data_IF_511182365396
#
_entry.id   IF_511182365396
#
_cell.length_a   1.000
_cell.length_b   1.000
_cell.length_c   1.000
_cell.angle_alpha   90.00
_cell.angle_beta   90.00
_cell.angle_gamma   90.00
#
_symmetry.space_group_name_H-M   'P 1'
#
loop_
_entity.id
_entity.type
_entity.pdbx_description
1 polymer ?
#
# COMPACT_ATOMS: atom_id res chain seq x y z
N UNK A 1 -24.83 -24.74 -11.33
CA UNK A 1 -24.13 -24.59 -10.61
C UNK A 1 -24.12 -23.59 -9.37
N UNK A 2 -24.11 -23.86 -8.08
CA UNK A 2 -24.51 -23.43 -7.10
C UNK A 2 -22.93 -22.51 -7.00
N UNK A 3 -23.06 -21.15 -7.11
CA UNK A 3 -21.79 -20.28 -7.00
C UNK A 3 -21.61 -20.28 -5.25
N UNK A 4 -20.22 -21.04 -4.64
CA UNK A 4 -20.28 -20.27 -3.68
C UNK A 4 -19.82 -19.45 -3.29
N UNK A 5 -20.75 -18.67 -2.12
CA UNK A 5 -21.09 -17.76 -1.54
C UNK A 5 -20.10 -17.16 -1.01
N UNK A 6 -19.41 -15.95 -1.44
CA UNK A 6 -18.47 -15.21 -0.39
C UNK A 6 -19.47 -15.25 0.61
N UNK A 7 -18.34 -15.10 1.88
CA UNK A 7 -18.60 -14.36 3.47
C UNK A 7 -18.49 -12.79 3.36
N UNK A 8 -19.75 -12.26 2.88
CA UNK A 8 -20.19 -11.22 2.85
C UNK A 8 -19.35 -10.56 1.88
N UNK A 9 -20.18 -9.50 0.69
CA UNK A 9 -19.24 -9.36 -0.48
C UNK A 9 -18.97 -8.23 -0.82
N UNK A 10 -18.05 -8.02 0.74
CA UNK A 10 -17.44 -6.23 0.64
C UNK A 10 -15.86 -6.54 1.30
N UNK A 11 -14.72 -6.24 0.24
CA UNK A 11 -13.29 -5.80 1.46
C UNK A 11 -13.39 -5.77 2.96
N UNK A 12 -14.64 -4.75 3.58
CA UNK A 12 -14.40 -4.75 4.71
C UNK A 12 -14.89 -5.97 5.91
N UNK A 13 -15.88 -6.85 5.06
CA UNK A 13 -16.26 -8.13 5.68
C UNK A 13 -15.49 -9.13 5.75
N UNK A 14 -14.49 -8.95 4.68
CA UNK A 14 -13.14 -10.08 4.73
C UNK A 14 -11.56 -9.42 5.22
N UNK A 15 -11.67 -8.39 6.13
CA UNK A 15 -10.52 -8.06 6.71
C UNK A 15 -9.99 -8.89 7.30
N UNK A 16 -8.42 -9.34 6.96
CA UNK A 16 -7.42 -10.35 7.68
C UNK A 16 -7.49 -9.53 9.02
N UNK A 17 -7.34 -8.65 9.47
CA UNK A 17 -7.50 -8.08 10.79
C UNK A 17 -8.38 -8.07 12.18
N UNK A 18 -9.66 -8.49 11.42
CA UNK A 18 -11.14 -7.97 12.19
C UNK A 18 -11.31 -9.31 13.41
N UNK A 19 -10.25 -10.30 13.59
CA UNK A 19 -10.46 -11.04 14.23
C UNK A 19 -9.57 -10.83 15.84
N UNK A 20 -10.10 -10.51 16.99
CA UNK A 20 -9.67 -10.17 18.26
C UNK A 20 -8.46 -10.98 18.70
N UNK A 21 -7.94 -11.56 18.22
CA UNK A 21 -6.95 -12.64 18.65
C UNK A 21 -5.27 -11.54 18.37
N UNK A 22 -5.23 -10.97 17.63
CA UNK A 22 -4.13 -10.06 17.69
C UNK A 22 -3.91 -9.06 18.10
N UNK A 23 -4.27 -8.81 19.19
CA UNK A 23 -3.85 -8.08 20.42
C UNK A 23 -3.63 -8.41 21.54
N UNK A 24 -3.51 -10.01 21.86
CA UNK A 24 -3.04 -10.07 23.23
C UNK A 24 -1.51 -11.25 22.49
N UNK A 25 -0.99 -11.38 22.04
CA UNK A 25 0.14 -11.69 21.84
C UNK A 25 1.43 -11.47 22.01
N UNK A 26 1.58 -11.51 23.64
CA UNK A 26 2.71 -11.76 24.18
C UNK A 26 3.74 -13.27 23.97
N UNK A 27 4.04 -13.42 22.91
CA UNK A 27 4.62 -14.62 22.05
C UNK A 27 6.12 -14.74 23.44
N UNK A 28 6.72 -15.60 23.63
CA UNK A 28 7.93 -15.60 24.55
C UNK A 28 8.40 -16.78 23.58
N UNK A 29 9.54 -15.73 22.60
CA UNK A 29 10.49 -16.82 22.03
C UNK A 29 11.97 -17.41 23.05
N UNK A 30 12.12 -18.70 22.41
CA UNK A 30 12.82 -19.16 23.07
C UNK A 30 14.35 -18.58 21.92
N UNK A 31 15.38 -18.34 23.08
CA UNK A 31 16.64 -17.96 23.02
C UNK A 31 17.44 -17.76 21.81
N UNK A 32 17.98 -16.34 21.21
CA UNK A 32 18.93 -15.76 20.05
C UNK A 32 18.45 -14.33 20.49
N UNK A 33 19.05 -13.60 21.17
CA UNK A 33 20.01 -12.45 21.80
C UNK A 33 19.70 -11.26 21.26
N UNK A 34 18.28 -11.05 20.65
CA UNK A 34 18.83 -9.39 20.37
C UNK A 34 17.57 -8.89 20.54
N UNK A 35 17.46 -7.91 21.57
CA UNK A 35 16.23 -7.65 22.20
C UNK A 35 15.77 -6.24 21.35
N UNK A 36 16.23 -5.47 20.41
CA UNK A 36 15.82 -4.62 19.42
C UNK A 36 14.74 -4.35 18.77
N UNK A 37 13.73 -4.05 18.90
CA UNK A 37 12.18 -4.36 17.98
C UNK A 37 12.26 -3.86 16.32
N UNK A 38 13.49 -3.14 16.04
CA UNK A 38 13.91 -2.46 14.54
C UNK A 38 14.62 -3.95 14.01
N UNK A 39 15.34 -4.99 14.65
CA UNK A 39 16.11 -5.89 14.28
C UNK A 39 15.79 -7.17 13.55
N UNK A 40 15.45 -7.16 12.18
CA UNK A 40 15.05 -8.35 11.09
C UNK A 40 15.61 -9.60 11.47
N UNK A 41 14.99 -10.21 12.84
CA UNK A 41 15.72 -11.46 13.10
C UNK A 41 15.12 -12.67 12.63
N UNK A 42 14.00 -12.68 11.83
CA UNK A 42 13.61 -13.55 11.06
C UNK A 42 14.24 -13.93 10.21
N UNK A 43 15.10 -13.28 9.78
CA UNK A 43 15.57 -12.98 8.17
C UNK A 43 17.21 -12.67 8.05
N UNK A 44 17.52 -11.95 8.99
CA UNK A 44 19.45 -11.86 9.58
C UNK A 44 20.54 -12.69 9.38
N UNK A 45 21.09 -12.52 8.57
CA UNK A 45 22.23 -13.57 8.53
C UNK A 45 23.62 -12.90 9.45
N UNK A 46 23.62 -12.15 9.76
CA UNK A 46 24.67 -11.36 10.67
C UNK A 46 24.03 -10.87 12.07
N UNK A 47 25.17 -10.98 12.82
CA UNK A 47 24.69 -10.29 13.92
C UNK A 47 24.66 -8.10 14.07
N UNK A 48 23.43 -8.00 14.85
CA UNK A 48 23.59 -6.18 14.59
C UNK A 48 25.12 -5.84 14.64
N UNK A 49 25.69 -6.12 15.44
CA UNK A 49 26.99 -5.62 16.05
C UNK A 49 28.08 -5.54 14.82
N UNK A 50 27.89 -6.88 14.02
CA UNK A 50 28.95 -6.78 12.79
C UNK A 50 27.99 -5.89 11.50
N UNK A 51 26.72 -6.35 11.39
CA UNK A 51 26.34 -4.84 10.63
C UNK A 51 26.40 -3.67 10.72
N UNK A 52 25.94 -3.15 11.95
CA UNK A 52 26.64 -1.78 12.03
C UNK A 52 27.97 -1.53 11.89
N UNK A 53 29.01 -1.91 12.35
CA UNK A 53 30.43 -2.38 11.95
C UNK A 53 30.53 -2.16 9.95
N UNK A 54 30.11 -3.04 9.74
CA UNK A 54 29.94 -3.18 8.38
C UNK A 54 29.75 -1.92 7.24
N UNK A 55 28.57 -1.05 8.21
CA UNK A 55 27.77 -0.31 7.82
C UNK A 55 26.19 -1.42 6.66
N UNK A 56 26.16 -2.02 6.86
CA UNK A 56 25.37 -3.53 5.54
C UNK A 56 24.77 -4.62 6.88
N UNK A 57 23.56 -4.70 6.22
CA UNK A 57 22.45 -5.74 6.51
C UNK A 57 22.54 -6.58 5.79
N UNK A 58 23.25 -7.93 5.85
CA UNK A 58 22.95 -9.22 5.36
C UNK A 58 21.93 -10.04 5.83
N UNK A 59 20.55 -10.21 4.72
CA UNK A 59 19.70 -11.05 4.99
C UNK A 59 19.54 -11.95 4.32
N UNK A 60 18.44 -13.03 4.29
CA UNK A 60 18.02 -13.99 3.31
C UNK A 60 17.08 -13.67 1.88
N UNK A 61 16.76 -12.38 2.29
CA UNK A 61 16.06 -11.43 0.62
C UNK A 61 17.08 -10.89 0.24
N UNK A 62 18.57 -10.35 0.87
CA UNK A 62 18.93 -9.33 0.04
C UNK A 62 19.71 -8.43 1.25
N UNK A 63 20.56 -8.15 0.88
CA UNK A 63 21.35 -6.51 1.36
C UNK A 63 20.76 -5.37 1.84
N UNK A 64 21.25 -4.66 2.47
CA UNK A 64 20.36 -3.39 3.01
C UNK A 64 21.31 -2.94 3.56
N UNK A 65 21.65 -1.05 3.17
CA UNK A 65 22.49 -0.52 4.34
C UNK A 65 21.76 -0.25 5.52
N UNK A 66 22.77 -0.21 6.45
CA UNK A 66 21.91 0.31 8.01
C UNK A 66 22.87 0.87 9.00
N UNK A 67 22.99 1.52 10.19
CA UNK A 67 23.22 2.53 10.91
C UNK A 67 23.29 2.29 12.14
N UNK A 68 23.95 2.87 13.09
CA UNK A 68 23.38 3.19 14.78
C UNK A 68 22.70 4.17 14.73
N UNK A 69 21.52 4.09 14.40
CA UNK A 69 20.29 5.40 14.96
C UNK A 69 20.82 5.68 16.42
N UNK A 70 21.11 4.85 17.41
CA UNK A 70 21.51 5.39 19.01
C UNK A 70 22.22 6.74 18.92
N UNK A 71 23.62 6.65 18.03
CA UNK A 71 24.64 8.07 17.70
C UNK A 71 23.48 9.10 17.56
N UNK A 72 22.31 9.09 17.30
CA UNK A 72 21.78 10.52 16.50
C UNK A 72 20.77 10.82 18.29
N UNK A 73 21.04 10.28 19.09
CA UNK A 73 20.28 10.13 20.94
C UNK A 73 21.30 10.95 21.75
N UNK A 74 22.68 11.16 20.77
CA UNK A 74 23.76 12.25 21.51
C UNK A 74 24.07 13.70 20.60
N UNK A 75 23.61 14.48 21.66
CA UNK A 75 23.85 15.68 20.94
C UNK A 75 24.97 16.46 20.59
N UNK A 76 26.22 15.80 20.57
CA UNK A 76 27.79 16.13 20.09
C UNK A 76 27.40 15.01 18.88
N UNK A 77 26.99 14.46 18.57
CA UNK A 77 26.59 13.36 17.17
C UNK A 77 26.38 14.79 16.18
N UNK A 78 25.35 15.67 16.79
CA UNK A 78 24.84 16.48 15.68
C UNK A 78 25.67 17.49 15.12
N UNK A 79 26.83 17.96 16.10
CA UNK A 79 27.31 19.26 15.88
C UNK A 79 28.37 18.70 14.80
N UNK A 80 28.77 17.29 14.59
CA UNK A 80 29.78 16.88 13.64
C UNK A 80 29.65 17.10 12.19
N UNK A 81 30.25 17.32 10.88
CA UNK A 81 29.97 17.20 9.53
C UNK A 81 29.29 16.31 9.22
N UNK A 82 28.98 15.92 8.45
CA UNK A 82 27.91 14.72 8.00
C UNK A 82 27.90 15.03 6.35
N UNK A 83 28.18 13.70 5.39
CA UNK A 83 28.20 13.75 4.50
C UNK A 83 26.67 13.34 3.80
N UNK A 84 26.22 13.82 2.76
CA UNK A 84 24.57 14.06 2.33
C UNK A 84 23.10 14.04 3.34
N UNK A 85 24.58 15.24 4.09
CA UNK A 85 23.36 15.93 4.27
C UNK A 85 22.72 17.32 3.64
N UNK A 86 21.10 17.71 3.73
CA UNK A 86 20.26 18.19 2.91
C UNK A 86 19.46 19.19 3.79
N UNK A 87 19.13 20.74 3.74
CA UNK A 87 18.24 21.58 4.17
C UNK A 87 18.53 22.48 5.04
N UNK A 88 17.48 22.23 6.34
CA UNK A 88 18.41 23.29 7.78
C UNK A 88 19.19 21.85 8.13
N UNK A 89 19.40 20.65 7.97
CA UNK A 89 19.76 19.59 8.46
C UNK A 89 21.46 19.94 9.70
N UNK A 90 22.49 20.81 8.96
CA UNK A 90 23.78 21.53 9.12
C UNK A 90 23.46 22.45 10.35
N UNK A 91 22.30 22.98 10.11
CA UNK A 91 22.22 24.21 11.22
C UNK A 91 21.85 23.71 12.48
N UNK A 92 21.21 22.61 12.76
CA UNK A 92 20.53 21.94 13.74
C UNK A 92 21.48 21.32 14.75
N UNK A 93 21.78 22.24 15.95
CA UNK A 93 22.64 21.56 17.12
C UNK A 93 22.21 21.23 18.53
N UNK A 94 20.80 20.11 18.47
CA UNK A 94 20.27 20.39 19.61
C UNK A 94 20.90 20.13 21.38
N UNK A 95 20.27 20.64 22.07
CA UNK A 95 20.55 20.07 22.98
C UNK A 95 19.91 19.57 24.23
N UNK A 96 18.57 19.17 23.98
CA UNK A 96 18.27 17.74 24.22
C UNK A 96 17.17 17.18 23.01
N UNK A 97 17.24 16.13 23.63
CA UNK A 97 16.60 15.19 22.13
C UNK A 97 16.00 14.02 23.31
N UNK A 98 14.35 13.79 22.90
CA UNK A 98 13.59 12.97 23.25
C UNK A 98 12.70 11.96 22.35
N UNK A 99 13.44 10.45 22.79
CA UNK A 99 12.90 9.67 22.00
C UNK A 99 11.67 9.72 22.16
N UNK A 100 10.44 10.04 21.36
CA UNK A 100 8.94 10.32 21.28
C UNK A 100 8.00 8.53 21.01
N UNK A 101 8.92 8.05 19.63
CA UNK A 101 8.55 6.61 19.48
C UNK A 101 9.40 5.97 18.85
N UNK A 102 9.56 4.48 19.16
CA UNK A 102 10.14 3.67 18.15
C UNK A 102 8.92 2.73 17.82
N UNK A 103 9.18 2.17 16.31
CA UNK A 103 8.29 1.60 16.05
C UNK A 103 9.08 0.88 14.36
N UNK A 104 9.06 -0.50 14.80
CA UNK A 104 10.23 -1.32 13.57
C UNK A 104 11.57 -0.36 13.20
N UNK A 105 12.24 -0.44 12.35
CA UNK A 105 13.04 0.53 11.79
C UNK A 105 12.80 2.02 11.80
N UNK A 106 11.87 2.59 12.49
CA UNK A 106 11.62 3.89 12.16
C UNK A 106 11.83 4.34 13.68
N UNK A 107 12.36 5.65 14.17
CA UNK A 107 12.26 6.73 15.39
C UNK A 107 12.37 7.52 15.27
N UNK A 108 11.56 8.19 16.16
CA UNK A 108 10.97 9.41 16.38
C UNK A 108 11.74 10.09 17.11
N UNK A 109 12.24 11.22 17.08
CA UNK A 109 12.57 12.30 17.94
C UNK A 109 12.42 13.40 18.03
N UNK A 110 12.29 14.20 19.23
CA UNK A 110 12.22 15.73 19.71
C UNK A 110 13.43 16.55 19.96
N UNK A 111 13.97 17.28 19.12
CA UNK A 111 14.85 18.01 19.39
C UNK A 111 14.42 19.31 19.95
N UNK A 112 15.02 19.55 20.83
CA UNK A 112 14.61 20.92 21.86
C UNK A 112 13.42 21.33 21.56
N UNK A 113 12.61 21.08 21.72
CA UNK A 113 11.24 21.43 20.76
C UNK A 113 10.69 22.12 20.06
N UNK A 114 11.72 22.35 18.96
CA UNK A 114 11.98 23.25 17.93
C UNK A 114 11.78 22.36 16.49
N UNK A 115 12.22 20.90 16.70
CA UNK A 115 12.07 20.48 15.54
C UNK A 115 11.83 18.62 15.91
N UNK A 116 11.30 18.29 14.95
CA UNK A 116 10.87 16.62 14.95
C UNK A 116 11.94 15.91 13.73
N UNK A 117 12.39 14.56 14.54
CA UNK A 117 13.64 13.78 13.23
C UNK A 117 12.87 12.32 13.36
N UNK A 118 12.75 12.02 12.34
CA UNK A 118 12.58 11.05 12.19
C UNK A 118 13.71 9.83 10.99
N UNK A 119 14.32 9.03 12.19
CA UNK A 119 15.48 8.46 11.80
C UNK A 119 14.94 6.93 11.61
N UNK A 120 15.37 6.81 10.20
CA UNK A 120 15.56 4.70 9.84
C UNK A 120 16.60 4.25 9.89
N UNK A 121 16.68 2.95 11.02
CA UNK A 121 17.76 2.04 11.51
C UNK A 121 18.33 1.37 9.89
N UNK A 122 17.49 1.27 8.93
CA UNK A 122 17.41 0.90 7.81
C UNK A 122 16.85 1.66 6.77
N UNK A 123 17.63 2.70 6.05
CA UNK A 123 17.06 3.64 4.90
C UNK A 123 16.47 2.43 3.90
N UNK A 124 15.40 3.04 3.44
CA UNK A 124 14.39 2.04 2.28
C UNK A 124 14.55 2.63 1.26
N UNK A 125 14.24 3.62 1.40
CA UNK A 125 14.41 5.09 0.10
C UNK A 125 14.37 6.54 0.59
N UNK A 126 14.55 7.23 -0.65
CA UNK A 126 14.75 8.64 -0.27
C UNK A 126 13.29 9.37 -0.81
N UNK A 127 12.00 8.37 -0.41
CA UNK A 127 10.31 9.11 -1.42
C UNK A 127 10.09 10.77 -0.80
N UNK A 128 10.62 10.89 0.79
CA UNK A 128 10.36 11.79 1.79
C UNK A 128 11.30 13.08 1.24
N UNK A 129 12.63 12.63 1.39
CA UNK A 129 13.33 13.70 1.01
C UNK A 129 13.36 14.30 -0.47
N UNK A 130 12.65 13.80 -1.56
CA UNK A 130 12.40 14.10 -2.66
C UNK A 130 11.37 14.26 -2.33
N UNK A 131 10.57 14.66 -1.68
CA UNK A 131 8.98 15.52 -1.92
C UNK A 131 9.57 17.19 -1.27
N UNK A 132 11.01 17.33 -0.99
CA UNK A 132 11.40 18.75 -0.51
C UNK A 132 12.55 19.24 -1.84
N UNK A 133 13.07 17.85 -1.90
CA UNK A 133 14.09 18.37 -3.26
C UNK A 133 13.39 19.07 -4.64
N UNK A 134 11.76 17.75 -4.96
CA UNK A 134 11.40 17.91 -6.18
C UNK A 134 10.68 19.19 -6.46
N UNK A 135 10.57 20.13 -7.17
CA UNK A 135 10.24 21.54 -6.74
C UNK A 135 8.68 21.70 -6.82
N UNK A 136 8.67 20.75 -8.29
CA UNK A 136 7.03 20.19 -8.49
C UNK A 136 6.18 19.96 -7.43
N UNK A 137 7.05 18.60 -7.11
CA UNK A 137 6.19 17.89 -6.06
C UNK A 137 5.93 18.84 -4.80
N UNK A 138 6.82 19.53 -4.08
CA UNK A 138 6.97 20.69 -2.92
C UNK A 138 6.00 21.50 -3.54
N UNK A 139 5.83 22.38 -4.18
CA UNK A 139 4.77 23.17 -4.79
C UNK A 139 3.18 22.55 -4.66
N UNK A 140 3.22 21.91 -5.16
CA UNK A 140 1.72 21.11 -5.16
C UNK A 140 1.19 20.79 -3.75
N UNK A 141 2.18 19.92 -3.05
CA UNK A 141 1.83 19.77 -1.86
C UNK A 141 1.59 20.67 -0.54
N UNK A 142 2.71 22.05 -0.98
CA UNK A 142 2.40 22.62 0.26
C UNK A 142 0.74 23.45 0.92
N UNK A 143 0.37 23.35 -0.23
CA UNK A 143 -1.37 23.25 0.38
C UNK A 143 -2.20 21.97 0.76
N UNK A 144 -1.62 21.07 1.36
CA UNK A 144 -2.26 20.01 1.37
C UNK A 144 -2.09 20.34 3.46
N UNK A 145 -2.53 18.86 3.71
CA UNK A 145 -2.77 18.33 5.47
C UNK A 145 -0.99 17.88 5.33
N UNK A 146 0.28 17.62 4.66
CA UNK A 146 1.07 16.96 4.65
C UNK A 146 2.15 17.82 5.25
N UNK A 147 2.81 17.13 6.00
CA UNK A 147 4.10 17.78 7.05
C UNK A 147 5.25 17.65 6.86
N UNK A 148 5.74 18.54 5.43
CA UNK A 148 6.71 18.80 4.54
C UNK A 148 8.32 18.73 5.05
N UNK A 149 9.10 17.94 4.82
CA UNK A 149 10.48 17.89 5.33
C UNK A 149 11.00 18.94 4.99
N UNK A 150 11.92 19.77 5.91
CA UNK A 150 12.67 20.52 5.43
C UNK A 150 14.26 20.18 5.54
N UNK A 151 15.11 19.69 5.96
CA UNK A 151 16.03 19.15 6.14
C UNK A 151 16.14 17.48 6.30
N UNK A 152 17.73 16.72 6.11
CA UNK A 152 17.97 14.97 6.83
C UNK A 152 18.99 15.42 6.14
N UNK A 153 19.38 14.24 6.85
CA UNK A 153 21.06 12.95 6.04
C UNK A 153 20.41 11.37 4.99
N UNK A 154 21.03 11.69 4.19
CA UNK A 154 21.14 10.40 3.26
C UNK A 154 21.71 9.35 3.67
N UNK A 155 21.97 8.40 3.71
CA UNK A 155 22.59 7.06 3.68
C UNK A 155 23.02 5.91 2.39
N UNK A 156 23.96 6.14 1.97
CA UNK A 156 23.34 5.58 0.10
C UNK A 156 22.37 6.05 -0.65
N UNK A 157 21.83 7.17 -0.81
CA UNK A 157 21.14 8.04 -1.67
C UNK A 157 19.71 7.90 -0.89
N UNK A 158 19.49 7.07 0.43
CA UNK A 158 18.40 6.66 1.00
C UNK A 158 17.64 7.50 2.45
N UNK A 159 17.09 7.97 2.73
CA UNK A 159 16.79 8.79 3.76
C UNK A 159 17.71 7.87 5.32
N UNK A 160 18.24 8.59 6.14
CA UNK A 160 18.47 7.79 7.11
C UNK A 160 17.84 9.05 8.17
N UNK A 161 17.96 10.28 8.00
CA UNK A 161 17.15 10.64 8.61
C UNK A 161 16.35 12.20 8.30
N UNK A 162 15.56 12.44 8.71
CA UNK A 162 14.49 13.59 7.87
C UNK A 162 13.89 14.02 9.07
N UNK A 163 13.92 15.54 9.00
CA UNK A 163 14.27 16.75 9.69
C UNK A 163 12.47 17.66 9.49
N UNK A 164 11.50 17.55 10.38
CA UNK A 164 10.58 18.46 9.94
C UNK A 164 10.39 19.43 11.45
N UNK A 165 9.59 20.42 10.95
CA UNK A 165 9.13 21.74 11.96
C UNK A 165 8.46 20.87 13.24
N UNK A 166 8.38 21.34 14.34
CA UNK A 166 7.92 21.07 14.86
C UNK A 166 6.51 20.49 15.19
N UNK A 167 5.94 19.66 16.29
CA UNK A 167 4.38 19.15 15.99
C UNK A 167 4.92 18.22 17.40
N UNK A 168 2.86 17.72 17.65
CA UNK A 168 2.66 16.79 18.61
C UNK A 168 1.89 15.60 18.20
N UNK A 169 2.26 14.17 18.29
CA UNK A 169 1.69 13.49 18.44
C UNK A 169 0.49 13.47 18.55
N UNK A 170 -0.89 13.58 17.59
CA UNK A 170 -1.95 13.32 17.48
C UNK A 170 -2.84 12.30 16.70
N UNK A 171 -4.39 11.84 17.40
CA UNK A 171 -5.29 10.94 16.70
C UNK A 171 -5.68 11.69 15.96
N UNK A 172 -6.16 10.91 14.98
CA UNK A 172 -7.20 11.16 13.64
C UNK A 172 -8.60 10.46 13.74
N UNK A 173 -9.75 11.26 12.83
CA UNK A 173 -10.67 10.68 12.70
C UNK A 173 -10.80 10.03 11.50
N UNK A 174 -11.44 8.84 10.61
CA UNK A 174 -11.67 8.51 9.27
C UNK A 174 -11.86 9.09 8.24
N UNK A 175 -12.81 10.12 8.60
CA UNK A 175 -13.25 11.53 7.78
C UNK A 175 -11.39 12.10 7.04
N UNK A 176 -10.97 12.78 8.50
CA UNK A 176 -9.66 12.99 8.37
C UNK A 176 -8.69 12.50 7.49
N UNK A 177 -9.03 11.18 7.60
CA UNK A 177 -7.64 10.43 7.15
C UNK A 177 -7.51 9.99 5.73
N UNK A 178 -9.18 10.04 5.56
CA UNK A 178 -9.57 9.30 4.15
C UNK A 178 -9.53 11.17 2.82
N UNK A 179 -9.73 11.99 3.29
CA UNK A 179 -9.71 13.21 2.56
C UNK A 179 -8.01 13.53 2.77
N UNK A 180 -7.65 13.03 3.82
CA UNK A 180 -6.27 13.88 3.65
C UNK A 180 -5.46 13.16 2.66
N UNK A 181 -5.40 11.83 2.54
CA UNK A 181 -4.99 11.08 1.46
C UNK A 181 -5.68 11.19 0.29
N UNK A 182 -6.74 11.56 0.06
CA UNK A 182 -7.42 11.81 -1.18
C UNK A 182 -6.98 13.33 -1.64
N UNK A 183 -6.64 13.99 -1.28
CA UNK A 183 -6.57 15.48 -1.95
C UNK A 183 -4.56 15.31 -1.91
N UNK A 184 -3.84 14.91 -0.85
CA UNK A 184 -2.77 14.68 -1.36
C UNK A 184 -2.77 13.88 -2.91
N UNK A 185 -3.18 13.03 -2.96
CA UNK A 185 -3.08 12.24 -4.22
C UNK A 185 -3.81 12.60 -5.46
N UNK A 186 -4.78 13.60 -5.35
CA UNK A 186 -5.39 14.30 -6.09
C UNK A 186 -4.43 15.57 -6.78
N UNK A 187 -3.68 16.03 -5.83
CA UNK A 187 -2.51 17.01 -5.94
C UNK A 187 -1.34 16.14 -6.93
N UNK A 188 -1.35 14.86 -6.66
CA UNK A 188 -0.14 14.48 -7.64
C UNK A 188 -0.62 13.75 -9.01
N UNK A 189 -1.74 13.84 -8.73
CA UNK A 189 -2.65 13.20 -10.01
C UNK A 189 -1.94 13.52 -11.20
N UNK A 190 -1.50 15.02 -11.84
CA UNK A 190 -1.05 15.19 -12.75
C UNK A 190 0.40 14.67 -13.06
N UNK A 191 1.16 14.41 -12.39
CA UNK A 191 2.40 13.62 -11.86
C UNK A 191 2.21 12.18 -12.33
N UNK A 192 1.34 11.32 -12.91
CA UNK A 192 0.38 9.80 -12.55
C UNK A 192 1.62 9.76 -13.93
N UNK A 193 1.83 8.89 -13.77
CA UNK A 193 2.24 8.02 -15.08
C UNK A 193 0.94 7.41 -15.76
N UNK A 194 1.30 6.16 -16.89
CA UNK A 194 0.47 5.55 -17.62
C UNK A 194 0.37 4.14 -16.54
N UNK A 195 -0.67 4.04 -16.95
CA UNK A 195 -0.81 2.27 -16.39
C UNK A 195 0.45 1.36 -16.63
N UNK A 196 1.19 0.95 -15.82
CA UNK A 196 1.97 -0.10 -15.36
C UNK A 196 1.31 -1.40 -14.63
N UNK A 197 0.01 -1.63 -15.36
CA UNK A 197 -0.03 -3.02 -15.50
C UNK A 197 1.12 -4.25 -15.27
N UNK A 198 2.21 -4.49 -16.17
CA UNK A 198 3.13 -4.87 -16.32
C UNK A 198 4.06 -5.23 -15.26
N UNK A 199 4.61 -4.55 -14.58
CA UNK A 199 5.32 -4.14 -13.34
C UNK A 199 4.85 -4.34 -12.42
N UNK A 200 3.60 -3.73 -11.67
CA UNK A 200 2.53 -4.32 -10.95
C UNK A 200 2.68 -5.73 -10.50
N UNK A 201 1.96 -6.41 -11.63
CA UNK A 201 2.10 -7.97 -11.62
C UNK A 201 3.29 -8.56 -11.37
N UNK A 202 4.49 -7.85 -12.30
CA UNK A 202 5.35 -8.58 -11.88
C UNK A 202 5.93 -8.06 -9.84
N UNK A 203 5.70 -7.25 -9.83
CA UNK A 203 6.07 -6.89 -7.79
C UNK A 203 5.35 -8.27 -7.25
N UNK A 204 4.47 -8.25 -7.42
CA UNK A 204 3.29 -9.37 -7.29
C UNK A 204 4.10 -10.94 -7.29
N UNK A 205 4.65 -11.22 -7.88
CA UNK A 205 5.15 -12.11 -8.63
C UNK A 205 6.79 -12.03 -7.60
N UNK A 206 7.25 -11.17 -7.46
CA UNK A 206 8.31 -11.05 -6.63
C UNK A 206 8.35 -11.42 -5.09
N UNK A 207 7.21 -10.77 -4.99
CA UNK A 207 6.73 -11.07 -3.60
C UNK A 207 6.47 -12.66 -3.08
N UNK A 208 5.58 -12.99 -4.46
CA UNK A 208 5.36 -14.70 -4.48
C UNK A 208 6.18 -15.90 -4.46
N UNK A 209 7.15 -15.38 -4.87
CA UNK A 209 8.20 -16.09 -5.26
C UNK A 209 9.34 -16.43 -3.97
N UNK A 210 9.34 -14.88 -3.22
CA UNK A 210 9.76 -14.60 -2.05
C UNK A 210 9.26 -15.64 -0.92
N UNK A 211 7.76 -15.22 -0.52
CA UNK A 211 7.14 -15.98 0.19
C UNK A 211 6.31 -17.54 -0.12
N UNK A 212 6.21 -17.70 -1.07
CA UNK A 212 6.07 -18.80 -1.88
C UNK A 212 4.47 -19.13 -0.84
N UNK A 213 3.14 -18.25 -0.99
CA UNK A 213 2.46 -18.47 -1.02
C UNK A 213 1.88 -19.95 -1.65
N UNK A 214 1.03 -20.48 -0.82
CA UNK A 214 -0.01 -21.28 -1.81
C UNK A 214 -1.26 -20.94 -2.78
N UNK A 215 -1.13 -19.38 -3.51
CA UNK A 215 -1.81 -18.93 -4.14
C UNK A 215 -1.43 -17.94 -5.11
N UNK A 216 -1.34 -17.83 -6.16
CA UNK A 216 -0.89 -17.01 -7.33
C UNK A 216 -1.65 -15.91 -7.55
N UNK A 217 -2.07 -14.51 -7.70
CA UNK A 217 -3.22 -13.84 -8.74
C UNK A 217 -2.51 -12.71 -9.33
N UNK A 218 -2.74 -12.42 -10.72
CA UNK A 218 -2.38 -11.70 -11.87
C UNK A 218 -3.84 -10.92 -11.88
N UNK A 219 -3.75 -9.70 -12.25
CA UNK A 219 -4.54 -8.93 -12.10
C UNK A 219 -4.99 -8.26 -13.37
N UNK A 220 -5.69 -7.85 -14.88
CA UNK A 220 -5.57 -6.82 -15.46
C UNK A 220 -6.48 -5.24 -15.13
N UNK A 221 -5.69 -4.39 -15.28
CA UNK A 221 -5.84 -3.14 -14.89
C UNK A 221 -6.55 -2.17 -15.87
N UNK A 222 -7.47 -1.46 -15.20
CA UNK A 222 -8.08 -0.43 -16.63
C UNK A 222 -7.08 0.45 -16.61
N UNK A 223 -7.23 1.24 -17.52
CA UNK A 223 -6.80 2.66 -18.14
C UNK A 223 -6.62 3.77 -17.45
N UNK A 224 -7.61 3.78 -16.02
CA UNK A 224 -7.72 4.50 -15.39
C UNK A 224 -6.75 4.25 -13.86
N UNK A 225 -6.35 2.86 -14.27
CA UNK A 225 -5.83 2.83 -13.49
C UNK A 225 -4.00 3.45 -13.25
N UNK A 226 -3.23 4.04 -12.62
CA UNK A 226 -1.89 5.03 -13.07
C UNK A 226 -1.41 4.99 -12.02
N UNK A 227 -0.25 5.11 -12.07
CA UNK A 227 0.86 4.95 -10.84
C UNK A 227 1.23 6.31 -10.38
N UNK A 228 1.12 6.52 -8.71
CA UNK A 228 1.69 8.51 -8.27
C UNK A 228 2.59 8.52 -7.93
N UNK A 229 3.50 9.43 -7.62
CA UNK A 229 4.49 9.42 -6.51
C UNK A 229 3.75 9.35 -5.23
N UNK A 230 4.82 8.53 -4.32
CA UNK A 230 3.95 7.75 -2.97
C UNK A 230 4.85 8.76 -1.79
N UNK A 231 3.51 9.39 -1.04
CA UNK A 231 3.49 9.98 0.07
C UNK A 231 3.60 9.42 1.22
N UNK A 232 3.15 8.11 0.99
CA UNK A 232 2.52 7.25 2.65
C UNK A 232 2.28 8.51 3.53
N UNK A 233 1.66 8.08 3.91
CA UNK A 233 0.50 8.34 5.27
C UNK A 233 0.43 7.19 6.24
N UNK A 234 0.53 6.98 7.46
CA UNK A 234 0.15 6.07 8.69
C UNK A 234 -0.67 6.64 9.98
N UNK A 235 -1.06 6.17 10.25
CA UNK A 235 -2.54 6.62 11.25
C UNK A 235 -1.86 6.85 12.76
N UNK A 236 0.02 6.31 13.16
CA UNK A 236 0.11 6.69 14.03
C UNK A 236 0.78 7.42 14.25
N UNK A 237 1.35 8.50 12.72
CA UNK A 237 2.29 9.78 12.47
C UNK A 237 1.68 10.66 12.12
N UNK A 238 0.42 10.94 12.87
CA UNK A 238 -0.11 12.17 12.29
C UNK A 238 -0.08 13.34 13.38
N UNK A 239 -0.18 14.73 12.99
CA UNK A 239 1.25 15.59 13.68
C UNK A 239 -0.34 17.01 14.02
N UNK A 240 -0.12 17.50 15.32
CA UNK A 240 -0.36 18.89 15.53
C UNK A 240 0.31 19.74 15.60
N UNK A 241 0.06 20.72 14.50
CA UNK A 241 1.22 21.51 14.06
C UNK A 241 0.29 22.96 13.47
N UNK A 242 0.87 23.93 14.66
CA UNK A 242 0.19 25.29 14.68
C UNK A 242 -1.69 25.22 15.07
N UNK A 243 -1.98 23.78 15.71
CA UNK A 243 -3.15 24.06 15.82
C UNK A 243 -3.63 23.06 14.68
N UNK A 244 -3.46 22.65 13.61
CA UNK A 244 -3.57 22.09 12.89
C UNK A 244 -3.31 20.91 12.36
N UNK A 245 -3.87 19.95 11.99
CA UNK A 245 -3.34 18.33 11.80
C UNK A 245 -2.88 18.36 10.59
N UNK A 246 -1.59 17.15 10.16
CA UNK A 246 -1.22 17.25 9.55
C UNK A 246 -0.15 15.37 9.34
N UNK A 247 0.06 14.88 8.45
CA UNK A 247 0.68 13.78 8.20
C UNK A 247 1.80 13.55 8.04
N UNK A 248 2.77 12.80 8.28
CA UNK A 248 4.10 12.70 8.01
C UNK A 248 4.13 11.84 6.94
N UNK A 249 5.00 11.85 6.03
CA UNK A 249 5.08 11.22 5.53
C UNK A 249 6.30 10.46 5.10
N UNK A 250 5.68 8.90 4.98
CA UNK A 250 6.90 7.93 5.35
C UNK A 250 7.62 7.13 4.40
N UNK A 251 8.83 6.62 4.46
CA UNK A 251 9.54 5.75 3.48
C UNK A 251 8.85 4.71 3.11
N UNK A 252 8.88 3.89 1.95
CA UNK A 252 8.46 2.35 2.48
C UNK A 252 9.83 1.53 3.33
N UNK A 253 8.41 0.18 3.38
CA UNK A 253 8.87 -0.58 4.62
C UNK A 253 10.40 -1.12 4.39
N UNK A 254 11.08 -2.12 4.96
CA UNK A 254 12.55 -2.99 4.55
C UNK A 254 11.64 -4.01 3.87
N UNK A 255 10.56 -4.92 4.21
CA UNK A 255 10.22 -5.62 3.66
C UNK A 255 10.16 -5.50 2.44
N UNK A 256 9.43 -4.04 1.85
CA UNK A 256 9.40 -3.57 0.01
C UNK A 256 10.49 -3.22 -0.21
N UNK A 257 11.34 -3.00 0.46
CA UNK A 257 12.81 -2.21 -0.23
C UNK A 257 13.34 -3.49 -0.32
N UNK A 258 13.47 -5.25 -0.26
CA UNK A 258 14.27 -6.22 -0.54
C UNK A 258 13.18 -6.77 -1.67
N UNK A 259 12.03 -7.11 -1.29
CA UNK A 259 11.56 -7.71 -1.96
C UNK A 259 10.47 -7.26 -3.15
N UNK A 260 10.76 -5.77 -3.42
CA UNK A 260 10.35 -5.43 -4.16
C UNK A 260 11.31 -4.31 -5.57
N UNK A 261 10.37 -4.16 -6.42
CA UNK A 261 10.59 -3.27 -7.13
C UNK A 261 9.65 -1.25 -7.12
N UNK A 262 10.72 -0.52 -7.75
CA UNK A 262 10.52 0.93 -7.38
C UNK A 262 9.27 1.88 -7.99
N UNK A 263 8.79 0.73 -8.72
CA UNK A 263 7.90 1.61 -9.67
C UNK A 263 6.81 1.97 -8.58
N UNK A 264 6.18 3.47 -9.33
CA UNK A 264 4.68 3.78 -8.93
C UNK A 264 3.66 3.29 -9.08
N UNK A 265 3.05 2.90 -7.54
CA UNK A 265 1.99 2.19 -6.86
C UNK A 265 0.63 3.25 -7.26
N UNK A 266 -0.54 2.45 -7.64
CA UNK A 266 -1.94 3.55 -7.82
C UNK A 266 -2.41 4.20 -6.45
N UNK A 267 -2.76 5.21 -6.70
CA UNK A 267 -3.85 5.99 -5.22
C UNK A 267 -4.20 5.06 -4.47
N UNK A 268 -5.39 4.03 -5.30
CA UNK A 268 -5.57 3.04 -4.38
C UNK A 268 -5.28 1.87 -3.57
N UNK A 269 -3.66 1.69 -3.96
CA UNK A 269 -2.98 0.60 -3.23
C UNK A 269 -2.51 1.62 -2.01
N UNK A 270 -2.08 2.57 -2.63
CA UNK A 270 -1.82 3.23 -1.22
C UNK A 270 -3.19 3.45 0.13
N UNK A 271 -4.38 3.68 -0.55
CA UNK A 271 -5.33 3.61 0.26
C UNK A 271 -5.76 2.28 1.15
N UNK A 272 -5.46 1.18 0.28
CA UNK A 272 -5.43 -0.11 0.81
C UNK A 272 -4.77 -0.42 2.19
N UNK A 273 -3.16 0.00 1.44
CA UNK A 273 -2.38 -0.34 2.82
C UNK A 273 -2.53 0.97 3.46
N UNK A 274 -3.07 1.92 3.98
CA UNK A 274 -4.02 3.07 5.01
C UNK A 274 -4.83 2.14 5.60
N UNK A 275 -5.88 1.62 4.86
CA UNK A 275 -7.04 0.97 5.31
C UNK A 275 -6.47 0.28 6.39
N UNK A 276 -5.53 -1.21 6.37
CA UNK A 276 -4.86 -2.12 6.64
C UNK A 276 -4.18 -2.02 8.25
N UNK A 277 -3.55 -0.66 8.14
CA UNK A 277 -3.27 -0.25 9.32
C UNK A 277 -3.81 0.13 9.98
N UNK A 278 -5.10 1.00 9.67
CA UNK A 278 -6.34 1.43 10.72
C UNK A 278 -6.74 0.39 10.82
N UNK A 279 -7.23 -1.04 10.91
CA UNK A 279 -7.78 -1.86 11.05
C UNK A 279 -6.71 -2.77 12.03
N UNK A 280 -5.62 -2.90 11.83
CA UNK A 280 -4.52 -3.63 12.58
C UNK A 280 -4.36 -3.06 14.04
N UNK A 281 -4.33 -1.69 14.00
CA UNK A 281 -3.45 -0.95 15.08
C UNK A 281 -5.01 0.31 15.45
N UNK A 282 -5.89 0.22 14.90
CA UNK A 282 -7.12 1.13 15.83
C UNK A 282 -8.10 0.57 15.67
N UNK A 283 -8.00 -0.98 14.91
CA UNK A 283 -9.63 -1.59 15.29
C UNK A 283 -10.75 -0.69 14.66
N UNK A 284 -10.37 -0.33 13.80
CA UNK A 284 -11.38 0.32 12.90
C UNK A 284 -12.28 -0.77 12.61
N UNK A 285 -13.74 -0.09 12.96
CA UNK A 285 -14.28 -1.10 12.09
C UNK A 285 -15.49 -0.95 10.95
N UNK A 286 -15.90 -1.77 10.43
CA UNK A 286 -16.75 -1.57 9.18
C UNK A 286 -17.25 -0.24 8.79
N UNK A 287 -18.01 0.30 9.60
CA UNK A 287 -18.53 1.87 9.40
C UNK A 287 -17.46 2.80 9.28
N UNK A 288 -16.25 2.48 10.25
CA UNK A 288 -15.48 3.39 9.73
C UNK A 288 -14.70 3.64 8.84
N UNK A 289 -14.34 2.24 8.33
CA UNK A 289 -13.95 1.93 6.77
C UNK A 289 -14.93 2.56 5.53
N UNK A 290 -15.92 2.40 5.70
CA UNK A 290 -16.83 3.01 4.60
C UNK A 290 -16.79 4.76 4.64
N UNK A 291 -16.63 5.44 5.71
CA UNK A 291 -16.31 6.65 5.92
C UNK A 291 -15.09 6.98 5.53
N UNK A 292 -14.28 6.26 5.63
CA UNK A 292 -12.73 6.64 5.71
C UNK A 292 -13.03 6.45 3.92
N UNK A 293 -13.56 5.20 3.10
CA UNK A 293 -13.48 5.52 1.76
C UNK A 293 -14.47 6.23 0.84
N UNK A 294 -15.58 6.99 1.23
CA UNK A 294 -16.31 8.12 1.05
C UNK A 294 -15.72 9.31 0.90
N UNK A 295 -14.83 9.57 2.13
CA UNK A 295 -14.03 10.77 1.89
C UNK A 295 -13.09 10.60 1.52
N UNK A 296 -12.36 9.77 0.88
CA UNK A 296 -11.31 9.23 0.06
C UNK A 296 -11.42 9.86 -1.47
N UNK A 297 -12.53 8.79 -1.71
CA UNK A 297 -13.46 8.86 -3.04
C UNK A 297 -14.18 9.98 -3.60
N UNK A 298 -14.24 11.43 -2.19
CA UNK A 298 -14.61 12.66 -2.89
C UNK A 298 -13.74 13.39 -3.34
N UNK A 299 -12.62 13.29 -3.07
CA UNK A 299 -11.19 14.16 -2.86
C UNK A 299 -10.20 13.58 -4.41
N UNK A 300 -10.47 12.18 -4.84
CA UNK A 300 -9.61 11.48 -5.67
C UNK A 300 -10.28 11.82 -6.90
N UNK A 301 -9.27 11.91 -8.18
CA UNK A 301 -10.12 12.09 -9.61
C UNK A 301 -11.23 11.08 -9.81
N UNK A 302 -12.31 11.44 -10.20
CA UNK A 302 -13.27 10.17 -10.17
C UNK A 302 -12.88 9.27 -10.89
N UNK A 303 -12.17 9.51 -12.03
CA UNK A 303 -11.97 8.13 -12.88
C UNK A 303 -11.56 7.46 -12.33
N UNK A 304 -11.05 7.05 -11.00
CA UNK A 304 -10.47 6.27 -10.21
C UNK A 304 -10.70 5.36 -9.09
N UNK A 305 -12.03 5.96 -8.94
CA UNK A 305 -13.70 5.14 -7.94
C UNK A 305 -14.56 5.11 -9.17
N UNK A 306 -14.32 4.91 -10.10
CA UNK A 306 -15.52 4.23 -11.45
C UNK A 306 -15.42 2.71 -11.00
N UNK A 307 -16.53 2.61 -11.05
CA UNK A 307 -17.33 0.78 -10.83
C UNK A 307 -16.26 0.03 -11.80
N UNK A 308 -15.21 0.38 -12.50
CA UNK A 308 -14.64 -0.28 -13.95
C UNK A 308 -13.29 -0.23 -12.91
N UNK A 309 -12.45 0.94 -12.43
CA UNK A 309 -11.53 1.02 -11.64
C UNK A 309 -11.28 0.30 -10.47
N UNK A 310 -12.48 0.28 -9.86
CA UNK A 310 -12.75 -0.96 -8.26
C UNK A 310 -13.05 -2.29 -8.82
N UNK A 311 -13.60 -2.34 -9.91
CA UNK A 311 -13.74 -4.22 -10.28
C UNK A 311 -12.33 -4.93 -9.87
N UNK A 312 -12.93 -5.90 -9.37
CA UNK A 312 -12.52 -7.29 -8.65
C UNK A 312 -11.68 -7.92 -9.84
N UNK A 313 -12.81 -8.34 -10.73
CA UNK A 313 -11.85 -8.75 -11.94
C UNK A 313 -11.35 -7.60 -12.76
N UNK A 314 -11.11 -6.63 -13.04
CA UNK A 314 -10.22 -5.22 -13.34
C UNK A 314 -9.23 -4.90 -12.41
N UNK A 315 -8.89 -5.65 -11.22
CA UNK A 315 -7.36 -5.04 -10.59
C UNK A 315 -7.56 -3.75 -9.90
N UNK A 316 -9.16 -3.89 -9.44
CA UNK A 316 -9.36 -2.87 -8.42
C UNK A 316 -8.56 -2.83 -6.99
N UNK A 317 -10.08 -2.96 -6.32
CA UNK A 317 -9.13 -2.73 -4.44
C UNK A 317 -9.12 -4.15 -4.12
N UNK A 318 -9.58 -5.50 -4.61
CA UNK A 318 -9.10 -6.70 -4.16
C UNK A 318 -7.46 -7.42 -4.72
N UNK A 319 -7.01 -6.67 -5.51
CA UNK A 319 -5.89 -7.19 -5.85
C UNK A 319 -4.61 -6.10 -5.46
N UNK A 320 -4.96 -4.87 -4.67
CA UNK A 320 -3.96 -4.14 -3.78
C UNK A 320 -4.04 -4.96 -2.23
N UNK A 321 -5.32 -5.67 -1.92
CA UNK A 321 -5.67 -6.08 -0.67
C UNK A 321 -4.16 -7.50 -0.69
N UNK A 322 -4.80 -8.05 -2.17
CA UNK A 322 -3.63 -9.09 -2.01
C UNK A 322 -1.96 -8.84 -1.54
N UNK A 323 -2.28 -7.69 -2.22
CA UNK A 323 -0.58 -7.01 -2.22
C UNK A 323 -0.28 -6.56 -0.91
N UNK A 324 -1.27 -6.00 -0.40
CA UNK A 324 -0.95 -5.43 1.08
C UNK A 324 -0.51 -6.73 2.12
N UNK A 325 -1.55 -7.61 2.04
CA UNK A 325 -1.72 -8.77 2.86
C UNK A 325 -0.10 -9.88 2.76
N UNK A 326 0.40 -9.69 1.43
CA UNK A 326 2.05 -10.22 1.12
C UNK A 326 2.73 -9.60 1.96
N UNK A 327 2.57 -7.92 1.55
CA UNK A 327 4.00 -7.08 2.43
C UNK A 327 3.84 -7.70 4.06
N UNK A 328 2.06 -7.72 4.48
CA UNK A 328 1.94 -7.73 5.88
C UNK A 328 3.22 -9.27 6.11
N UNK A 329 2.73 -9.78 5.31
CA UNK A 329 3.40 -11.41 5.59
C UNK A 329 4.95 -11.39 5.47
N UNK A 330 5.10 -10.48 4.54
CA UNK A 330 6.99 -10.48 4.75
C UNK A 330 7.14 -9.48 5.95
N UNK A 331 6.82 -8.59 6.47
CA UNK A 331 6.74 -8.01 7.92
C UNK A 331 6.51 -9.09 8.70
N UNK A 332 5.92 -9.97 8.98
CA UNK A 332 6.07 -10.72 10.40
C UNK A 332 7.13 -11.53 10.09
N UNK A 333 7.37 -12.28 8.53
CA UNK A 333 8.36 -12.96 8.45
C UNK A 333 10.18 -12.01 9.26
N UNK A 334 9.85 -11.02 8.71
CA UNK A 334 10.84 -10.13 8.69
C UNK A 334 11.37 -9.64 10.41
N UNK A 335 10.55 -9.34 11.30
CA UNK A 335 10.30 -9.15 12.32
C UNK A 335 10.28 -10.67 13.38
N UNK A 336 9.65 -11.63 12.78
CA UNK A 336 9.54 -12.90 13.40
C UNK A 336 7.99 -12.61 14.15
N UNK A 337 6.87 -12.33 14.08
CA UNK A 337 5.61 -11.79 14.49
C UNK A 337 5.15 -13.33 13.78
N UNK A 338 4.97 -13.97 14.25
CA UNK A 338 3.85 -15.96 14.59
C UNK A 338 2.48 -15.44 14.11
N UNK A 339 2.15 -14.51 15.23
CA UNK A 339 0.48 -14.54 15.49
C UNK A 339 0.08 -13.30 14.06
N UNK A 340 0.55 -12.37 13.29
CA UNK A 340 0.08 -11.62 12.56
C UNK A 340 0.47 -12.60 11.33
N UNK A 341 1.64 -13.27 11.38
CA UNK A 341 2.00 -14.15 10.15
C UNK A 341 0.92 -15.36 10.09
N UNK A 342 0.19 -16.07 11.29
CA UNK A 342 -0.87 -16.52 11.02
C UNK A 342 -2.22 -16.30 10.95
N UNK A 343 -2.34 -14.91 11.39
CA UNK A 343 -3.56 -14.28 10.47
C UNK A 343 -3.56 -13.78 9.05
N UNK A 344 -1.83 -13.46 8.61
CA UNK A 344 -1.96 -13.26 7.20
C UNK A 344 -2.19 -14.46 6.61
N UNK A 345 -1.36 -15.39 6.71
CA UNK A 345 -1.88 -16.86 6.25
C UNK A 345 -3.48 -17.53 6.46
N UNK A 346 -3.82 -17.18 7.21
CA UNK A 346 -5.69 -17.40 6.83
C UNK A 346 -6.17 -16.61 5.69
N UNK A 347 -5.96 -15.54 5.66
CA UNK A 347 -6.85 -14.75 4.61
C UNK A 347 -6.11 -15.01 2.99
N UNK A 348 -4.93 -15.31 3.32
CA UNK A 348 -3.43 -16.00 1.80
C UNK A 348 -4.69 -17.47 1.36
N UNK A 349 -5.60 -18.26 2.63
CA UNK A 349 -5.50 -19.31 1.77
C UNK A 349 -7.16 -19.39 1.54
N UNK A 350 -7.98 -18.50 1.82
CA UNK A 350 -9.08 -17.86 1.64
C UNK A 350 -9.08 -17.32 -0.43
N UNK A 351 -8.16 -16.84 -0.73
CA UNK A 351 -8.34 -16.14 -1.60
C UNK A 351 -7.97 -17.28 -2.67
N UNK A 352 -7.98 -18.67 -2.86
CA UNK A 352 -8.47 -19.38 -3.56
C UNK A 352 -9.80 -19.19 -3.94
N UNK A 353 -10.85 -18.83 -2.89
CA UNK A 353 -12.19 -19.23 -2.84
C UNK A 353 -12.49 -18.02 -4.33
N UNK A 354 -11.83 -16.63 -3.84
CA UNK A 354 -12.24 -15.38 -4.11
C UNK A 354 -11.80 -15.37 -5.44
N UNK A 355 -10.73 -16.21 -5.89
CA UNK A 355 -10.31 -16.61 -7.29
C UNK A 355 -11.48 -17.27 -8.39
N UNK A 356 -11.69 -18.96 -7.21
CA UNK A 356 -12.66 -19.54 -8.52
C UNK A 356 -13.95 -18.43 -8.54
N UNK A 357 -14.31 -17.41 -7.48
CA UNK A 357 -15.57 -15.97 -7.91
C UNK A 357 -15.38 -15.51 -8.96
N UNK A 358 -13.63 -15.35 -9.31
CA UNK A 358 -13.67 -14.68 -10.09
C UNK A 358 -13.36 -14.86 -11.43
N UNK A 359 -12.99 -16.54 -11.82
CA UNK A 359 -13.13 -17.22 -12.46
C UNK A 359 -14.81 -17.43 -13.36
N UNK A 360 -16.08 -17.37 -12.31
CA UNK A 360 -17.26 -16.71 -12.70
C UNK A 360 -17.58 -15.90 -13.02
N UNK A 361 -17.13 -14.75 -12.49
CA UNK A 361 -17.38 -13.06 -13.01
C UNK A 361 -16.77 -13.25 -14.23
N UNK A 362 -15.60 -13.48 -14.44
CA UNK A 362 -15.08 -13.89 -16.11
C UNK A 362 -15.82 -14.12 -17.18
N UNK A 363 -16.68 -15.67 -16.99
CA UNK A 363 -17.41 -16.06 -17.42
C UNK A 363 -18.83 -15.65 -18.10
N UNK A 364 -18.97 -14.82 -17.08
CA UNK A 364 -20.16 -13.89 -17.23
C UNK A 364 -19.50 -12.32 -18.06
N UNK A 365 -18.78 -11.92 -17.88
CA UNK A 365 -17.89 -11.33 -18.82
C UNK A 365 -17.80 -11.21 -20.40
N UNK A 366 -17.10 -12.83 -20.32
CA UNK A 366 -17.46 -13.10 -21.63
C UNK A 366 -18.30 -13.49 -22.36
N UNK A 367 -19.41 -13.59 -21.41
CA UNK A 367 -21.06 -13.72 -22.57
C UNK A 367 -21.47 -12.53 -23.33
N UNK A 368 -20.46 -11.25 -23.37
CA UNK A 368 -21.01 -10.29 -23.81
C UNK A 368 -19.66 -10.72 -25.24
N UNK A 369 -18.93 -10.98 -25.15
CA UNK A 369 -18.52 -11.44 -26.16
C UNK A 369 -18.79 -12.06 -27.19
N UNK A 370 -19.69 -13.26 -26.72
CA UNK A 370 -20.38 -14.60 -27.23
C UNK A 370 -21.39 -13.87 -27.89
N UNK A 371 -22.30 -12.91 -27.26
CA UNK A 371 -23.44 -11.97 -28.21
C UNK A 371 -22.81 -11.13 -28.79
N UNK A 372 -21.76 -10.48 -29.08
CA UNK A 372 -21.24 -9.92 -29.86
C UNK A 372 -21.01 -10.82 -31.68
N UNK A 373 -20.16 -11.47 -30.98
CA UNK A 373 -19.75 -12.72 -31.42
C UNK A 373 -21.09 -13.52 -32.91
N UNK A 374 -21.95 -13.52 -32.13
CA UNK A 374 -23.13 -14.33 -32.65
C UNK A 374 -23.83 -13.60 -33.71
N UNK A 375 -24.11 -12.57 -32.85
CA UNK A 375 -24.29 -10.67 -34.33
C UNK A 375 -23.75 -10.87 -35.18
N UNK A 376 -22.38 -10.86 -35.46
CA UNK A 376 -21.74 -11.25 -36.15
C UNK A 376 -21.61 -12.10 -37.46
N UNK A 377 -21.78 -13.14 -36.62
CA UNK A 377 -22.19 -14.50 -37.71
C UNK A 377 -23.23 -14.40 -38.07
N UNK A 378 -24.69 -14.24 -37.33
CA UNK A 378 -25.54 -14.09 -37.77
C UNK A 378 -26.04 -12.92 -39.31
N UNK A 379 -25.19 -11.59 -39.23
CA UNK A 379 -25.19 -10.94 -40.20
C UNK A 379 -24.31 -11.53 -41.46
N UNK A 380 -22.96 -11.94 -41.13
CA UNK A 380 -22.33 -12.45 -42.27
C UNK A 380 -23.14 -13.78 -42.87
N UNK A 381 -23.80 -14.74 -42.08
CA UNK A 381 -24.87 -16.10 -42.69
C UNK A 381 -25.52 -14.97 -43.08
N UNK A 382 -26.16 -14.18 -43.27
CA UNK A 382 -27.66 -13.63 -43.84
C UNK A 382 -26.75 -12.95 -45.21
N UNK A 383 -25.57 -12.45 -44.90
CA UNK A 383 -24.86 -12.09 -46.52
C UNK A 383 -24.66 -12.77 -46.95
N UNK A 384 -24.01 -14.32 -46.49
CA UNK A 384 -23.70 -15.35 -47.62
C UNK A 384 -25.29 -15.88 -48.52
N UNK A 385 -26.55 -15.47 -47.19
CA UNK A 385 -27.67 -16.78 -48.30
C UNK A 385 -27.36 -17.58 -47.23
N UNK A 386 -26.75 -17.96 -46.60
CA UNK A 386 -26.88 -19.20 -45.72
C UNK A 386 -27.95 -19.44 -44.66
N UNK A 387 -28.58 -18.48 -44.38
CA UNK A 387 -29.67 -17.95 -43.28
C UNK A 387 -30.68 -16.93 -44.03
N UNK A 388 -32.25 -17.40 -43.42
CA UNK A 388 -33.22 -16.50 -43.74
C UNK A 388 -33.03 -15.41 -43.26
N UNK A 389 -33.90 -14.48 -43.77
CA UNK A 389 -33.86 -13.21 -43.27
C UNK A 389 -34.26 -13.06 -41.71
N UNK A 390 -35.21 -14.08 -41.41
CA UNK A 390 -36.05 -14.10 -40.08
C UNK A 390 -35.23 -14.63 -38.94
N UNK A 391 -34.57 -15.62 -39.50
CA UNK A 391 -33.80 -16.67 -38.48
C UNK A 391 -32.22 -15.81 -38.49
N UNK A 392 -32.15 -15.37 -39.17
CA UNK A 392 -30.39 -14.38 -38.82
C UNK A 392 -31.02 -12.87 -37.98
N UNK A 393 -32.34 -12.27 -38.04
CA UNK A 393 -32.48 -11.20 -36.89
C UNK A 393 -32.81 -12.14 -35.93
N UNK A 394 -33.61 -13.01 -35.63
CA UNK A 394 -33.85 -14.25 -34.48
C UNK A 394 -32.18 -14.31 -33.72
N UNK A 395 -31.57 -15.26 -34.36
CA UNK A 395 -29.88 -15.00 -33.95
C UNK A 395 -29.06 -13.68 -33.65
N UNK A 396 -29.96 -12.79 -34.09
CA UNK A 396 -29.24 -11.46 -33.83
C UNK A 396 -29.80 -10.72 -32.88
N UNK A 397 -30.75 -11.14 -32.27
CA UNK A 397 -31.28 -10.42 -30.86
C UNK A 397 -31.01 -11.36 -30.19
N UNK A 398 -31.19 -12.77 -30.13
CA UNK A 398 -30.48 -13.95 -29.14
C UNK A 398 -29.44 -13.67 -28.73
N UNK A 399 -28.25 -13.09 -29.76
CA UNK A 399 -26.87 -12.80 -29.46
C UNK A 399 -26.93 -11.36 -28.20
N UNK A 400 -28.09 -10.28 -28.70
CA UNK A 400 -27.88 -9.32 -28.07
C UNK A 400 -28.69 -9.46 -26.99
N UNK A 401 -29.37 -10.57 -26.40
CA UNK A 401 -30.03 -10.75 -25.17
C UNK A 401 -29.06 -11.65 -24.15
N UNK A 402 -27.84 -11.90 -24.77
CA UNK A 402 -27.30 -13.04 -24.42
C UNK A 402 -25.57 -11.82 -23.65
N UNK A 403 -25.96 -11.01 -24.57
CA UNK A 403 -24.93 -9.98 -24.60
C UNK A 403 -25.10 -9.03 -23.31
N UNK A 404 -26.45 -8.07 -23.36
CA UNK A 404 -26.96 -7.10 -22.43
C UNK A 404 -26.96 -8.07 -20.68
N UNK A 405 -27.73 -9.61 -21.06
CA UNK A 405 -28.10 -9.95 -20.05
C UNK A 405 -26.82 -10.61 -18.77
N UNK A 406 -25.34 -10.81 -19.91
CA UNK A 406 -24.23 -11.69 -19.40
C UNK A 406 -23.53 -10.22 -18.35
N UNK A 407 -23.77 -9.23 -19.13
CA UNK A 407 -23.45 -7.66 -18.77
C UNK A 407 -23.63 -7.05 -17.57
N UNK A 408 -24.99 -7.38 -17.50
CA UNK A 408 -26.07 -7.00 -15.99
C UNK A 408 -25.67 -8.01 -15.24
N UNK A 409 -25.62 -9.25 -15.00
CA UNK A 409 -25.15 -9.62 -14.40
C UNK A 409 -23.76 -10.35 -13.73
N UNK A 410 -22.81 -10.18 -14.79
CA UNK A 410 -21.45 -9.57 -14.37
C UNK A 410 -21.56 -8.12 -13.08
N UNK A 411 -22.14 -7.62 -13.51
CA UNK A 411 -21.92 -6.03 -12.91
C UNK A 411 -22.57 -6.25 -11.49
N UNK A 412 -23.96 -7.16 -11.54
CA UNK A 412 -24.70 -7.18 -10.35
C UNK A 412 -24.08 -8.31 -8.98
N UNK A 413 -23.45 -8.91 -9.77
CA UNK A 413 -22.35 -10.19 -9.25
C UNK A 413 -21.10 -9.79 -8.35
N UNK A 414 -20.27 -8.51 -9.43
CA UNK A 414 -18.88 -7.91 -9.03
C UNK A 414 -19.12 -7.61 -7.62
N UNK A 415 -18.49 -7.89 -6.71
CA UNK A 415 -18.62 -7.44 -5.65
C UNK A 415 -18.28 -6.00 -5.08
N UNK A 416 -19.16 -5.09 -4.31
CA UNK A 416 -18.66 -3.87 -4.10
C UNK A 416 -16.89 -3.88 -3.29
N UNK A 417 -16.67 -2.82 -3.62
CA UNK A 417 -14.85 -2.78 -3.13
C UNK A 417 -15.14 -2.70 -1.56
N UNK A 418 -16.04 -1.51 -0.88
CA UNK A 418 -16.33 -0.91 0.43
C UNK A 418 -17.61 -1.78 0.14
#
# INVERSE_FOLDING_TARGET
MAVPTLPNGSLVSLHPFDNKDTLNGKGRCGLFMEDELWWPQGIALSSMAEAIEAGQLETKWGAVSCWDVQESFQSDWWTSSKNDSWGVFGDIKPSTIEVVQTDGNRTLLLLDSLYIALAYSVPTSNRTSSLHQNKDIHSRLQSTNLHLPIGGMLLDGKDALVVFPAGNLTESSPEWLGQTLGEIQNMLAPLSSPNDQKRWNQRLKDLEDALKPNTLWRAPHTSATKGIPSVRIHPNYIFEVEGEHCALPLNQTISEALLCGTERLPGIAEFIQLEGRVVEEKGYKPEQIEVLFENWKRCVPASWTSRKALSTVLGGAWIWRYYDVLVVTAESVLYGDEARYDSSQKWLKDVSRLQAHLGVLRVWKSGVWVGITTMVVAYYAWQLETLSTINSVGLAVLGSIISIGSNLLYWKKDPPAF
#
